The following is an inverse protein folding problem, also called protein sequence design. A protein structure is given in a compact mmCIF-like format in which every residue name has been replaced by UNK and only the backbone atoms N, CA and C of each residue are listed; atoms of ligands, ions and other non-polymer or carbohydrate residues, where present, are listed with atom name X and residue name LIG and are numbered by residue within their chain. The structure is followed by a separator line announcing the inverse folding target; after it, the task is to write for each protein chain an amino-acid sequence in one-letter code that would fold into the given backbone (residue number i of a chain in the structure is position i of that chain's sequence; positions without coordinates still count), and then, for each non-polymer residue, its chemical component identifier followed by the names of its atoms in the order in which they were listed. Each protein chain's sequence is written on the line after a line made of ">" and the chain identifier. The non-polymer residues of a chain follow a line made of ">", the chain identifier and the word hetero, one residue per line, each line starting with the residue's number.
data_IF_679790932758
#
_entry.id   IF_679790932758
#
_cell.length_a   1.000
_cell.length_b   1.000
_cell.length_c   1.000
_cell.angle_alpha   90.00
_cell.angle_beta   90.00
_cell.angle_gamma   90.00
#
_symmetry.space_group_name_H-M   'P 1'
#
loop_
_entity.id
_entity.type
_entity.pdbx_description
1 polymer ?
#
# COMPACT_ATOMS: atom_id res chain seq x y z
N UNK A 1 -7.41 -6.61 -4.18
CA UNK A 1 -6.43 -5.99 -4.64
C UNK A 1 -5.75 -4.53 -3.18
N UNK A 2 -4.50 -4.77 -2.59
CA UNK A 2 -3.39 -3.67 -1.47
C UNK A 2 -3.10 -2.82 -2.01
N UNK A 3 -3.14 -1.64 -2.08
CA UNK A 3 -2.62 -0.66 -2.27
C UNK A 3 -1.39 0.04 -1.21
N UNK A 4 -0.25 -0.31 -1.56
CA UNK A 4 0.68 0.40 -0.29
C UNK A 4 1.11 1.75 -0.40
N UNK A 5 0.99 3.03 0.52
CA UNK A 5 0.97 4.24 0.12
C UNK A 5 2.68 4.78 1.43
N UNK A 6 3.35 5.16 0.72
CA UNK A 6 4.76 5.08 1.22
C UNK A 6 4.65 6.78 0.65
N UNK A 7 5.84 7.25 1.54
CA UNK A 7 6.93 8.43 1.00
C UNK A 7 7.55 8.49 0.03
N UNK A 8 8.31 6.98 0.30
CA UNK A 8 9.49 6.77 -0.27
C UNK A 8 9.56 4.88 -0.62
N UNK A 9 10.69 4.85 -1.23
CA UNK A 9 10.39 3.15 -1.05
C UNK A 9 10.96 2.92 -0.07
N UNK A 10 10.13 1.81 0.33
CA UNK A 10 10.60 1.23 1.58
C UNK A 10 11.82 -0.04 1.61
N UNK A 11 12.01 -0.59 2.69
CA UNK A 11 13.98 -1.66 2.06
C UNK A 11 13.22 -2.80 1.58
N UNK A 12 14.33 -3.10 0.52
CA UNK A 12 13.71 -4.01 -0.26
C UNK A 12 13.65 -5.31 0.28
N UNK A 13 14.36 -5.58 1.87
CA UNK A 13 13.79 -6.83 2.11
C UNK A 13 12.74 -6.99 3.28
N UNK A 14 12.55 -5.70 3.80
CA UNK A 14 11.24 -5.85 4.42
C UNK A 14 10.02 -6.14 3.41
N UNK A 15 10.24 -5.08 2.65
CA UNK A 15 8.85 -5.20 1.31
C UNK A 15 8.58 -7.02 0.88
N UNK A 16 9.78 -7.42 0.59
CA UNK A 16 9.90 -8.52 0.12
C UNK A 16 9.13 -9.50 1.05
N UNK A 17 9.45 -9.24 2.55
CA UNK A 17 8.97 -10.14 3.34
C UNK A 17 7.86 -9.97 3.46
N UNK A 18 7.18 -8.68 3.73
CA UNK A 18 5.85 -9.16 3.89
C UNK A 18 4.75 -9.48 2.72
N UNK A 19 5.39 -8.78 1.24
CA UNK A 19 5.02 -9.93 0.22
C UNK A 19 4.64 -11.01 0.27
N UNK A 20 5.45 -11.86 0.89
CA UNK A 20 5.76 -13.50 1.34
C UNK A 20 4.74 -13.61 2.20
N UNK A 21 3.89 -12.95 3.21
CA UNK A 21 3.04 -13.04 3.51
C UNK A 21 1.39 -12.80 2.98
N UNK A 22 1.18 -12.19 2.17
CA UNK A 22 0.32 -12.00 1.09
C UNK A 22 0.02 -12.74 0.36
N UNK A 23 -0.80 -13.34 0.61
CA UNK A 23 -2.18 -14.52 -0.91
C UNK A 23 -1.52 -13.97 -2.16
N UNK A 24 -0.87 -14.90 -2.94
CA UNK A 24 -0.19 -14.91 -4.40
C UNK A 24 -1.21 -14.14 -5.34
N UNK A 25 -2.27 -14.41 -4.56
CA UNK A 25 -3.45 -14.44 -5.74
C UNK A 25 -4.28 -12.39 -5.71
N UNK A 26 -3.44 -11.80 -4.41
CA UNK A 26 -3.91 -10.75 -4.30
C UNK A 26 -2.75 -9.85 -4.66
N UNK A 27 -3.37 -8.50 -6.02
CA UNK A 27 -2.88 -7.81 -6.61
C UNK A 27 -1.78 -7.11 -5.31
N UNK A 28 -0.84 -6.43 -5.55
CA UNK A 28 -0.34 -5.03 -4.37
C UNK A 28 0.27 -4.39 -5.40
N UNK A 29 0.29 -3.13 -4.92
CA UNK A 29 0.99 -1.89 -5.44
C UNK A 29 1.44 -0.95 -5.23
N UNK A 30 2.32 -0.76 -5.20
CA UNK A 30 2.93 0.41 -4.31
C UNK A 30 2.77 1.92 -4.61
N UNK A 31 2.04 3.05 -3.92
CA UNK A 31 1.94 4.63 -4.22
C UNK A 31 2.73 5.42 -3.77
N UNK A 32 3.65 6.04 -4.41
CA UNK A 32 4.47 7.09 -4.04
C UNK A 32 4.27 8.18 -4.77
N UNK A 33 4.59 9.15 -4.11
CA UNK A 33 4.10 10.91 -4.06
C UNK A 33 4.91 11.51 -5.45
N UNK A 34 6.30 10.79 -5.42
CA UNK A 34 7.14 11.52 -6.87
C UNK A 34 7.64 9.74 -7.23
N UNK A 35 8.41 9.62 -8.27
CA UNK A 35 9.54 8.78 -8.89
C UNK A 35 10.41 8.05 -8.63
N UNK A 36 10.33 7.17 -7.71
CA UNK A 36 11.84 6.76 -7.08
C UNK A 36 12.69 7.18 -7.85
N UNK A 37 14.09 7.79 -6.72
CA UNK A 37 15.24 8.06 -7.43
C UNK A 37 16.03 7.30 -7.68
N UNK A 38 16.09 5.78 -6.89
CA UNK A 38 16.28 4.46 -7.48
C UNK A 38 15.38 3.48 -8.06
N UNK A 39 15.77 2.96 -9.09
CA UNK A 39 14.88 1.84 -9.48
C UNK A 39 14.57 0.63 -8.06
N UNK A 40 13.11 1.24 -8.04
CA UNK A 40 12.63 -0.32 -7.40
C UNK A 40 12.57 -1.35 -8.26
N UNK A 41 12.56 -2.49 -7.88
CA UNK A 41 13.12 -3.84 -8.03
C UNK A 41 11.98 -3.46 -8.99
N UNK A 42 11.37 -4.05 -10.69
CA UNK A 42 10.70 -3.94 -11.26
C UNK A 42 9.76 -4.98 -11.44
N UNK A 43 10.46 -6.46 -10.61
CA UNK A 43 9.67 -7.26 -10.54
C UNK A 43 9.57 -7.76 -9.25
N UNK A 44 8.96 -6.67 -8.22
CA UNK A 44 9.00 -6.91 -6.73
C UNK A 44 7.34 -6.42 -6.52
N UNK A 45 7.39 -5.30 -6.84
CA UNK A 45 6.36 -4.83 -7.25
C UNK A 45 5.49 -3.93 -8.28
N UNK A 46 4.57 -3.18 -8.69
CA UNK A 46 4.24 -2.32 -9.25
C UNK A 46 4.28 -1.25 -8.52
N UNK A 47 4.91 0.05 -9.21
CA UNK A 47 4.80 1.43 -8.70
C UNK A 47 3.95 2.13 -9.56
N UNK A 48 3.09 3.03 -8.99
CA UNK A 48 2.26 4.47 -8.81
C UNK A 48 2.51 4.91 -8.85
N UNK A 49 2.68 6.26 -9.33
CA UNK A 49 3.15 7.68 -8.73
C UNK A 49 1.59 8.12 -8.76
N UNK A 50 1.68 8.81 -7.44
CA UNK A 50 0.16 9.76 -7.17
C UNK A 50 0.74 10.80 -6.31
N UNK A 51 0.81 12.00 -7.21
CA UNK A 51 1.52 13.02 -6.91
C UNK A 51 0.88 14.26 -6.28
N UNK A 52 -0.23 14.02 -6.68
CA UNK A 52 -1.63 15.07 -5.68
C UNK A 52 -2.23 14.62 -5.17
N UNK A 53 -2.02 13.08 -4.40
CA UNK A 53 -2.55 12.72 -3.58
C UNK A 53 -4.28 12.02 -3.83
N UNK A 54 -4.32 12.04 -5.49
CA UNK A 54 -5.94 11.64 -5.97
C UNK A 54 -6.31 10.74 -5.39
N UNK A 55 -5.51 9.33 -5.55
CA UNK A 55 -5.32 7.74 -5.55
C UNK A 55 -5.47 7.32 -3.78
N UNK A 56 -4.73 8.37 -3.04
CA UNK A 56 -5.08 8.35 -1.64
C UNK A 56 -6.29 9.17 -1.06
N UNK A 57 -6.54 9.98 -1.63
CA UNK A 57 -8.59 10.41 -1.68
C UNK A 57 -9.24 9.39 -1.99
N UNK A 58 -9.28 8.99 -3.10
CA UNK A 58 -10.04 8.20 -3.69
C UNK A 58 -10.59 6.59 -2.87
N UNK A 59 -9.67 6.19 -2.12
CA UNK A 59 -9.15 5.03 -0.99
C UNK A 59 -10.07 6.02 0.32
N UNK A 60 -10.10 6.94 0.40
CA UNK A 60 -10.18 7.54 1.61
C UNK A 60 -9.73 7.40 2.68
N UNK A 61 -7.95 7.67 2.42
CA UNK A 61 -6.60 7.28 3.09
C UNK A 61 -6.54 7.95 4.32
N UNK A 62 -6.82 8.04 5.94
CA UNK A 62 -6.42 9.05 6.43
C UNK A 62 -4.96 10.16 6.40
N UNK A 63 -5.49 11.22 6.43
CA UNK A 63 -4.35 12.35 6.28
C UNK A 63 -3.47 12.96 7.31
N UNK A 64 -2.12 12.73 7.32
CA UNK A 64 -1.38 12.55 8.25
C UNK A 64 -1.56 14.24 9.01
N UNK A 65 -1.01 14.18 10.19
CA UNK A 65 -1.06 15.45 11.42
C UNK A 65 0.26 16.33 10.93
N UNK A 66 0.96 16.06 9.93
CA UNK A 66 1.80 16.59 9.25
C UNK A 66 1.30 17.29 7.95
N UNK A 67 0.45 16.95 7.75
CA UNK A 67 -0.17 17.30 6.48
C UNK A 67 0.51 16.88 4.91
N UNK A 68 1.80 16.70 5.54
CA UNK A 68 2.54 15.40 4.20
C UNK A 68 1.82 13.98 3.38
N UNK A 69 2.16 13.71 2.59
CA UNK A 69 1.48 12.19 1.97
C UNK A 69 1.05 11.00 3.05
N UNK A 70 0.31 10.16 2.82
CA UNK A 70 -0.24 9.12 4.06
C UNK A 70 0.86 8.04 3.98
N UNK A 71 0.89 7.29 4.81
CA UNK A 71 1.58 6.23 5.23
C UNK A 71 0.76 5.08 5.71
N UNK A 72 0.60 4.01 5.24
CA UNK A 72 -0.20 2.51 5.52
C UNK A 72 -0.76 2.24 4.15
N UNK A 73 -1.66 1.58 3.92
CA UNK A 73 -2.79 1.00 3.20
C UNK A 73 -4.16 0.94 3.07
N UNK A 74 -4.43 0.30 1.65
CA UNK A 74 -5.69 0.72 1.43
C UNK A 74 -6.29 -1.24 1.00
N UNK A 75 -7.30 -1.99 1.33
CA UNK A 75 -8.09 -2.86 1.00
C UNK A 75 -8.89 -2.90 -0.13
N UNK A 76 -8.78 -3.31 -1.54
CA UNK A 76 -9.94 -2.87 -2.48
C UNK A 76 -10.45 -4.17 -3.04
N UNK A 77 -11.42 -4.59 -3.07
CA UNK A 77 -12.51 -5.84 -3.53
C UNK A 77 -12.52 -5.64 -4.89
N UNK A 78 -12.99 -7.29 -5.67
CA UNK A 78 -13.07 -7.69 -6.54
C UNK A 78 -14.28 -6.62 -7.35
N UNK A 79 -15.13 -5.63 -6.61
CA UNK A 79 -15.85 -5.16 -7.03
C UNK A 79 -15.52 -3.05 -7.25
N UNK A 80 -14.02 -3.40 -7.33
CA UNK A 80 -13.19 -1.81 -6.70
C UNK A 80 -14.14 -1.16 -5.88
N UNK A 81 -14.26 -2.05 -4.27
CA UNK A 81 -14.41 -1.12 -3.65
C UNK A 81 -13.76 -0.80 -2.18
N UNK A 82 -13.60 -0.31 -1.75
CA UNK A 82 -12.48 0.29 -0.53
C UNK A 82 -13.46 -0.40 0.55
N UNK A 83 -12.59 -1.32 1.57
CA UNK A 83 -13.39 -2.32 2.54
C UNK A 83 -12.44 -1.90 3.76
N UNK A 84 -11.58 -1.52 3.60
CA UNK A 84 -10.49 -0.98 4.54
C UNK A 84 -9.64 -0.01 4.27
N UNK A 85 -9.12 0.88 5.00
CA UNK A 85 -7.94 1.67 4.90
C UNK A 85 -7.16 2.71 5.93
N UNK A 86 -6.20 2.25 6.12
CA UNK A 86 -5.36 3.18 7.35
C UNK A 86 -4.35 3.83 7.19
N UNK A 87 -3.83 4.90 8.01
CA UNK A 87 -2.62 5.49 8.34
C UNK A 87 -2.12 4.30 8.98
N UNK A 88 -0.95 3.87 8.34
CA UNK A 88 -0.06 3.07 9.27
C UNK A 88 1.62 2.80 9.07
N UNK A 89 2.39 4.32 9.71
CA UNK A 89 3.28 4.07 9.18
C UNK A 89 4.15 2.73 9.59
N UNK A 90 3.58 1.66 10.22
CA UNK A 90 4.58 0.64 10.36
C UNK A 90 3.54 -0.62 9.52
N UNK A 91 3.04 -0.53 8.25
CA UNK A 91 2.26 -1.78 7.91
C UNK A 91 3.28 -2.54 7.68
N UNK A 92 4.46 -2.57 7.42
CA UNK A 92 5.45 -3.41 7.15
C UNK A 92 5.96 -4.83 8.18
N UNK A 93 5.38 -4.13 9.25
CA UNK A 93 5.59 -5.44 10.33
C UNK A 93 4.01 -5.64 10.94
N UNK A 94 3.19 -5.24 10.27
CA UNK A 94 2.08 -5.56 10.37
C UNK A 94 1.84 -6.57 9.50
N UNK A 95 1.59 -7.18 8.82
CA UNK A 95 1.38 -7.87 7.20
C UNK A 95 0.11 -8.59 7.67
N UNK A 96 -0.26 -9.48 8.93
CA UNK A 96 -0.65 -10.55 9.69
C UNK A 96 -2.36 -9.14 9.65
N UNK A 97 -2.45 -8.42 9.71
CA UNK A 97 -3.83 -7.68 9.23
C UNK A 97 -4.10 -7.67 7.86
N UNK A 98 -3.22 -7.36 7.27
CA UNK A 98 -3.77 -7.25 5.44
C UNK A 98 -4.52 -8.70 5.62
N UNK A 99 -3.44 -9.52 5.93
CA UNK A 99 -3.83 -10.97 5.41
C UNK A 99 -5.22 -11.40 6.68
N UNK A 100 -5.87 -10.77 7.62
CA UNK A 100 -7.23 -11.19 8.47
C UNK A 100 -7.78 -10.24 7.65
N UNK A 101 -7.94 -9.09 7.03
CA UNK A 101 -8.91 -8.58 6.68
C UNK A 101 -9.08 -9.11 4.88
N UNK A 102 -8.27 -9.54 4.74
CA UNK A 102 -8.81 -10.20 2.95
C UNK A 102 -9.24 -11.66 3.16
N UNK A 103 -8.90 -12.39 4.76
CA UNK A 103 -10.44 -13.25 4.43
C UNK A 103 -11.52 -13.04 4.42
N UNK A 104 -12.19 -11.63 4.80
CA UNK A 104 -13.44 -11.12 4.66
C UNK A 104 -13.48 -10.01 3.61
N UNK A 105 -12.85 -9.77 2.64
CA UNK A 105 -13.01 -9.10 1.68
C UNK A 105 -13.39 -10.26 0.70
N UNK A 106 -14.46 -9.81 -0.23
CA UNK A 106 -15.09 -11.01 -1.19
C UNK A 106 -14.53 -10.79 -2.37
#
# INVERSE_FOLDING_TARGET
>A
MVLLFDREPPDRQELASWLGEVPRRVEVRLILPEPPAALVDPGLVEVVVDPDGRLADAVALPTPVDGGPGIGYAVVDSRRQVRYSTLDPAYLVNAFEVTTILKWVP
#
